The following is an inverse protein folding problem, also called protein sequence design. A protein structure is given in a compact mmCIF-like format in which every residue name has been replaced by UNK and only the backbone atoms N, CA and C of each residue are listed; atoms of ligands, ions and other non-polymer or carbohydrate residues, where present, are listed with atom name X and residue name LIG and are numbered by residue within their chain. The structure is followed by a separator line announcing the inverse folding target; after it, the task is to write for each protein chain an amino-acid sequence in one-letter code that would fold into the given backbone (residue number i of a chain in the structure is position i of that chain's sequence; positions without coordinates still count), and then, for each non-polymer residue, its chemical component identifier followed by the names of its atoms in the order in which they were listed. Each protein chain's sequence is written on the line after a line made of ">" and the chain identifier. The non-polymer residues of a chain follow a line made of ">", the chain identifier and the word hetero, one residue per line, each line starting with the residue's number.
data_IF_604907165570
#
_entry.id   IF_604907165570
#
_cell.length_a   1.000
_cell.length_b   1.000
_cell.length_c   1.000
_cell.angle_alpha   90.00
_cell.angle_beta   90.00
_cell.angle_gamma   90.00
#
_symmetry.space_group_name_H-M   'P 1'
#
loop_
_entity.id
_entity.type
_entity.pdbx_description
1 polymer ?
#
# COMPACT_ATOMS: atom_id res chain seq x y z
N UNK A 1 -14.58 -27.81 21.34
CA UNK A 1 -13.38 -27.30 20.44
C UNK A 1 -14.37 -26.73 19.14
N UNK A 2 -14.37 -25.52 19.34
CA UNK A 2 -15.00 -24.32 18.28
C UNK A 2 -14.24 -24.12 17.02
N UNK A 3 -14.00 -24.12 16.71
CA UNK A 3 -13.11 -23.81 15.39
C UNK A 3 -14.02 -22.39 14.73
N UNK A 4 -14.01 -21.36 15.15
CA UNK A 4 -14.11 -20.34 14.49
C UNK A 4 -13.35 -20.10 13.58
N UNK A 5 -13.69 -20.41 12.32
CA UNK A 5 -13.40 -20.47 11.65
C UNK A 5 -13.65 -18.44 10.85
N UNK A 6 -12.30 -17.67 11.57
CA UNK A 6 -12.59 -16.32 11.57
C UNK A 6 -12.54 -15.86 9.99
N UNK A 7 -13.84 -15.58 9.22
CA UNK A 7 -13.79 -15.89 7.84
C UNK A 7 -13.54 -14.60 7.66
N UNK A 8 -12.26 -14.54 6.71
CA UNK A 8 -11.51 -12.99 6.41
C UNK A 8 -12.48 -12.13 6.34
N UNK A 9 -12.58 -10.88 6.69
CA UNK A 9 -13.28 -9.89 6.23
C UNK A 9 -13.24 -9.24 4.57
N UNK A 10 -13.88 -10.16 3.96
CA UNK A 10 -13.60 -9.60 2.48
C UNK A 10 -13.44 -8.17 2.20
N UNK A 11 -14.02 -8.03 2.85
CA UNK A 11 -14.03 -6.19 2.53
C UNK A 11 -12.36 -5.50 3.20
N UNK A 12 -12.17 -5.84 4.19
CA UNK A 12 -11.13 -5.49 4.81
C UNK A 12 -9.89 -5.72 3.68
N UNK A 13 -9.77 -6.87 3.05
CA UNK A 13 -8.61 -7.74 2.23
C UNK A 13 -8.59 -6.91 1.17
N UNK A 14 -10.07 -6.39 0.44
CA UNK A 14 -9.85 -5.64 -0.71
C UNK A 14 -9.65 -4.21 -0.65
N UNK A 15 -10.04 -3.30 0.96
CA UNK A 15 -8.99 -2.27 1.32
C UNK A 15 -8.08 -2.40 1.26
N UNK A 16 -7.49 -3.05 1.64
CA UNK A 16 -5.47 -3.54 2.26
C UNK A 16 -5.09 -3.44 0.94
N UNK A 17 -5.85 -4.29 -0.63
CA UNK A 17 -4.99 -4.48 -1.69
C UNK A 17 -5.41 -3.13 -2.19
N UNK A 18 -6.30 -2.23 -1.82
CA UNK A 18 -6.77 -1.19 -2.71
C UNK A 18 -5.59 0.13 -2.18
N UNK A 19 -5.26 -0.04 -0.80
CA UNK A 19 -4.15 0.81 -0.48
C UNK A 19 -3.16 0.70 -0.97
N UNK A 20 -2.58 -0.89 -1.00
CA UNK A 20 -1.04 -1.38 -1.40
C UNK A 20 -0.55 -1.01 -2.80
N UNK A 21 -1.92 -1.53 -3.16
CA UNK A 21 -1.74 -1.12 -5.27
C UNK A 21 -1.87 0.47 -5.72
N UNK A 22 -2.34 0.81 -4.65
CA UNK A 22 -2.92 2.81 -4.74
C UNK A 22 -1.53 3.09 -4.70
N UNK A 23 -0.43 2.96 -3.79
CA UNK A 23 0.85 3.35 -3.30
C UNK A 23 1.82 2.96 -4.51
N UNK A 24 2.03 1.67 -4.45
CA UNK A 24 2.94 1.15 -5.37
C UNK A 24 1.83 1.45 -7.42
N UNK A 25 0.96 2.16 -7.16
CA UNK A 25 0.46 2.19 -8.61
C UNK A 25 0.95 4.16 -8.53
N UNK A 26 0.68 4.81 -7.90
CA UNK A 26 1.15 6.06 -7.18
C UNK A 26 2.44 6.43 -7.39
N UNK A 27 3.46 5.72 -7.12
CA UNK A 27 4.99 5.80 -6.95
C UNK A 27 5.32 5.74 -8.33
N UNK A 28 5.12 4.40 -8.36
CA UNK A 28 5.44 4.12 -10.31
C UNK A 28 4.99 4.62 -11.26
N UNK A 29 3.66 5.79 -11.23
CA UNK A 29 3.32 6.61 -11.85
C UNK A 29 4.18 7.57 -11.78
N UNK A 30 4.60 8.37 -10.75
CA UNK A 30 4.99 9.26 -10.23
C UNK A 30 6.54 9.30 -10.73
N UNK A 31 7.10 8.48 -10.40
CA UNK A 31 8.69 8.27 -11.51
C UNK A 31 8.32 7.68 -12.85
N UNK A 32 7.24 7.11 -13.63
CA UNK A 32 7.07 7.35 -15.18
C UNK A 32 7.13 8.91 -15.23
N UNK A 33 6.30 9.71 -14.65
CA UNK A 33 5.66 10.83 -14.79
C UNK A 33 7.57 11.79 -14.97
N UNK A 34 8.07 11.69 -14.10
CA UNK A 34 9.19 12.52 -14.20
C UNK A 34 10.24 12.11 -14.65
N UNK A 35 10.54 10.69 -15.41
CA UNK A 35 11.12 10.19 -16.03
C UNK A 35 11.09 11.20 -17.92
N UNK A 36 9.53 11.06 -17.84
CA UNK A 36 9.20 11.85 -19.00
C UNK A 36 9.20 12.75 -19.15
N UNK A 37 9.36 14.08 -18.17
CA UNK A 37 9.19 15.52 -17.91
C UNK A 37 11.03 15.08 -18.05
N UNK A 38 11.41 14.94 -17.67
CA UNK A 38 13.29 14.40 -17.64
C UNK A 38 13.62 14.44 -18.95
N UNK A 39 12.96 13.59 -19.75
CA UNK A 39 13.57 12.98 -21.12
C UNK A 39 12.89 14.15 -22.18
N UNK A 40 11.94 14.78 -21.95
CA UNK A 40 11.56 16.00 -22.69
C UNK A 40 12.64 16.88 -23.03
N UNK A 41 13.08 17.53 -21.61
CA UNK A 41 14.21 18.54 -21.29
C UNK A 41 14.90 18.49 -22.09
N UNK A 42 15.90 16.75 -21.62
CA UNK A 42 17.09 16.38 -22.54
C UNK A 42 16.96 16.26 -23.83
N UNK A 43 15.93 15.88 -24.28
CA UNK A 43 15.82 16.05 -26.31
C UNK A 43 15.60 17.46 -26.75
N UNK A 44 15.19 18.44 -25.73
CA UNK A 44 14.83 19.43 -26.18
C UNK A 44 16.49 20.61 -26.53
N UNK A 45 17.28 19.83 -25.38
CA UNK A 45 19.02 20.85 -24.59
C UNK A 45 19.43 20.25 -25.69
N UNK A 46 19.50 18.85 -26.06
CA UNK A 46 20.10 18.00 -27.21
C UNK A 46 20.03 19.20 -28.99
N UNK A 47 18.70 18.81 -28.97
CA UNK A 47 18.46 19.67 -30.46
C UNK A 47 18.81 20.76 -30.29
N UNK A 48 19.15 21.64 -28.98
CA UNK A 48 20.09 22.78 -29.29
C UNK A 48 20.88 22.85 -29.13
N UNK A 49 21.50 22.19 -28.87
CA UNK A 49 23.35 21.89 -28.92
C UNK A 49 23.44 21.27 -30.70
N UNK A 50 22.78 20.53 -31.25
CA UNK A 50 22.83 20.58 -32.17
C UNK A 50 22.67 21.35 -33.44
N UNK A 51 21.36 22.70 -33.17
CA UNK A 51 21.18 23.85 -34.06
C UNK A 51 22.11 24.69 -33.59
N UNK A 52 23.07 24.50 -32.64
CA UNK A 52 24.07 25.91 -32.66
C UNK A 52 25.19 25.26 -33.25
N UNK A 53 25.72 23.74 -33.28
CA UNK A 53 27.13 22.91 -33.42
C UNK A 53 26.95 23.13 -34.72
N UNK A 54 25.93 22.87 -35.48
CA UNK A 54 25.34 22.89 -37.37
C UNK A 54 25.43 24.05 -38.10
N UNK A 55 24.58 25.14 -37.43
CA UNK A 55 24.50 26.27 -37.81
C UNK A 55 23.16 26.50 -38.81
N UNK A 56 22.52 25.28 -38.31
CA UNK A 56 21.46 25.31 -39.33
C UNK A 56 20.17 25.37 -37.86
N UNK A 57 19.17 25.81 -38.63
CA UNK A 57 17.57 26.35 -37.54
C UNK A 57 17.04 25.26 -37.35
N UNK A 58 16.58 25.11 -36.20
CA UNK A 58 15.79 24.04 -35.26
C UNK A 58 14.52 23.53 -35.92
N UNK A 59 14.02 23.92 -36.92
CA UNK A 59 13.07 23.43 -37.33
C UNK A 59 13.43 22.35 -38.69
N UNK A 60 14.74 22.79 -39.15
CA UNK A 60 14.90 21.68 -40.39
C UNK A 60 15.45 19.91 -39.73
N UNK A 61 15.44 19.92 -38.07
CA UNK A 61 15.81 18.75 -37.38
C UNK A 61 14.86 18.02 -37.30
N UNK A 62 14.99 16.60 -37.07
CA UNK A 62 14.19 15.72 -37.22
C UNK A 62 12.56 15.46 -36.22
N UNK A 63 12.82 16.47 -35.39
CA UNK A 63 11.88 16.74 -34.43
C UNK A 63 11.38 18.18 -34.19
N UNK A 64 11.88 19.16 -35.22
CA UNK A 64 11.62 20.04 -35.09
C UNK A 64 10.56 21.13 -34.94
N UNK A 65 9.45 20.49 -35.47
CA UNK A 65 7.60 20.87 -35.31
C UNK A 65 7.29 20.41 -33.62
N UNK A 66 7.67 19.06 -33.29
CA UNK A 66 7.59 18.82 -32.02
C UNK A 66 8.35 19.21 -30.65
N UNK A 67 9.18 19.83 -30.80
CA UNK A 67 9.72 20.80 -29.56
C UNK A 67 8.93 21.11 -28.74
N UNK A 68 8.10 22.16 -29.49
CA UNK A 68 7.04 22.88 -28.86
C UNK A 68 6.20 21.87 -27.70
N UNK A 69 6.18 21.02 -28.18
CA UNK A 69 4.90 19.67 -27.47
C UNK A 69 5.68 19.31 -26.23
N UNK A 70 7.49 18.74 -26.65
CA UNK A 70 8.14 18.25 -25.46
C UNK A 70 8.33 19.74 -24.29
N UNK A 71 8.42 20.81 -24.92
CA UNK A 71 9.20 22.16 -24.23
C UNK A 71 7.69 22.12 -22.76
N UNK A 72 5.88 21.80 -23.68
CA UNK A 72 4.96 22.08 -22.74
C UNK A 72 5.20 20.92 -21.86
N UNK A 73 5.73 19.63 -21.98
CA UNK A 73 5.73 18.66 -20.94
C UNK A 73 6.73 18.54 -19.99
N UNK A 74 7.87 19.65 -20.64
CA UNK A 74 8.90 19.91 -19.46
C UNK A 74 8.88 20.72 -18.22
N UNK A 75 7.77 22.19 -19.33
CA UNK A 75 7.46 23.22 -18.64
C UNK A 75 6.06 22.69 -17.30
N UNK A 76 5.23 21.75 -17.81
CA UNK A 76 3.89 21.81 -17.07
C UNK A 76 4.61 20.13 -16.58
N UNK A 77 6.12 20.03 -16.29
CA UNK A 77 6.43 18.50 -15.04
C UNK A 77 5.40 18.98 -14.16
N UNK A 78 4.86 19.75 -13.04
CA UNK A 78 4.42 19.99 -11.96
C UNK A 78 3.34 19.48 -11.97
N UNK A 79 2.56 19.46 -13.15
CA UNK A 79 0.93 18.85 -13.60
C UNK A 79 1.19 17.18 -14.03
N UNK A 80 2.32 16.97 -14.93
CA UNK A 80 2.68 15.81 -15.24
C UNK A 80 3.24 14.94 -14.28
N UNK A 81 3.88 14.99 -13.37
CA UNK A 81 4.22 14.06 -12.38
C UNK A 81 3.14 13.86 -11.44
N UNK A 82 2.35 14.65 -10.95
CA UNK A 82 1.08 14.31 -9.89
C UNK A 82 -0.06 13.03 -10.73
N UNK A 83 -0.20 14.01 -12.48
CA UNK A 83 -1.70 13.77 -13.00
C UNK A 83 -1.02 11.72 -13.59
N UNK A 84 0.60 11.43 -13.82
CA UNK A 84 0.66 9.91 -14.32
C UNK A 84 0.79 9.22 -12.56
N UNK A 85 0.89 10.32 -11.90
CA UNK A 85 1.34 9.56 -10.74
C UNK A 85 -0.39 8.71 -10.07
N UNK A 86 -1.48 9.72 -10.02
CA UNK A 86 -2.76 9.87 -9.89
C UNK A 86 -3.78 8.73 -10.58
N UNK A 87 -3.07 9.13 -11.90
CA UNK A 87 -3.85 8.16 -13.02
C UNK A 87 -3.26 6.22 -12.71
N UNK A 88 -1.95 6.13 -12.49
CA UNK A 88 -1.46 4.87 -12.09
C UNK A 88 -1.95 4.31 -10.98
N UNK A 89 -1.88 5.15 -10.18
CA UNK A 89 -2.35 5.23 -8.57
C UNK A 89 -3.44 4.39 -8.69
N UNK A 90 -5.12 5.11 -9.11
CA UNK A 90 -6.17 4.96 -9.07
C UNK A 90 -6.16 3.33 -9.79
N UNK A 91 -5.77 2.93 -10.96
CA UNK A 91 -5.26 2.07 -11.58
C UNK A 91 -4.60 0.82 -10.11
N UNK A 92 -3.28 1.19 -9.98
CA UNK A 92 -2.97 -0.06 -9.09
C UNK A 92 -3.90 0.08 -7.89
N UNK A 93 -4.98 0.76 -7.60
CA UNK A 93 -5.92 0.55 -6.47
C UNK A 93 -6.99 -0.70 -6.73
N UNK A 94 -7.47 -0.24 -8.26
CA UNK A 94 -8.41 -0.93 -8.64
C UNK A 94 -7.99 -2.50 -8.72
N UNK A 95 -6.80 -2.56 -9.36
CA UNK A 95 -5.68 -4.09 -9.25
C UNK A 95 -6.04 -4.66 -8.32
N UNK A 96 -5.89 -3.88 -6.90
CA UNK A 96 -5.12 -4.12 -5.66
C UNK A 96 -6.72 -4.60 -4.74
N UNK A 97 -7.72 -3.91 -4.91
CA UNK A 97 -9.08 -4.36 -4.46
C UNK A 97 -9.21 -5.60 -5.56
N UNK A 98 -9.25 -5.94 -6.66
CA UNK A 98 -9.36 -7.40 -6.99
C UNK A 98 -8.76 -8.28 -6.91
N UNK A 99 -7.06 -7.88 -6.35
CA UNK A 99 -6.26 -9.05 -6.03
C UNK A 99 -6.45 -8.96 -4.26
N UNK A 100 -7.13 -8.44 -3.66
CA UNK A 100 -7.31 -8.10 -2.17
C UNK A 100 -8.89 -8.99 -2.09
N UNK A 101 -9.40 -8.85 -2.98
CA UNK A 101 -10.80 -9.75 -2.75
C UNK A 101 -11.20 -10.81 -3.17
N UNK A 102 -10.18 -11.23 -4.40
CA UNK A 102 -9.47 -12.40 -4.87
C UNK A 102 -8.97 -13.59 -3.50
N UNK A 103 -8.04 -13.02 -2.97
CA UNK A 103 -7.36 -13.55 -2.22
C UNK A 103 -8.18 -13.87 -0.78
N UNK A 104 -8.91 -12.47 -0.46
CA UNK A 104 -9.93 -12.73 0.78
C UNK A 104 -10.93 -14.45 0.23
N UNK A 105 -11.47 -14.32 -1.07
CA UNK A 105 -12.23 -15.25 -1.53
C UNK A 105 -11.80 -16.25 -1.24
N UNK A 106 -10.39 -16.86 -1.81
CA UNK A 106 -9.62 -17.79 -1.75
C UNK A 106 -9.53 -18.45 -0.19
N UNK A 107 -9.06 -17.71 0.43
CA UNK A 107 -8.95 -18.33 2.07
C UNK A 107 -10.31 -18.78 2.65
N UNK A 108 -11.66 -17.70 2.56
CA UNK A 108 -12.47 -18.29 2.97
C UNK A 108 -12.81 -19.21 2.53
N UNK A 109 -12.85 -19.91 0.69
CA UNK A 109 -13.27 -21.18 0.34
C UNK A 109 -12.39 -22.59 0.85
N UNK A 110 -11.43 -22.04 1.75
CA UNK A 110 -10.70 -23.11 2.13
C UNK A 110 -9.65 -23.68 1.64
N UNK A 111 -9.24 -23.24 0.01
CA UNK A 111 -8.40 -23.40 -0.62
C UNK A 111 -6.80 -23.34 -0.19
N UNK A 112 -6.49 -22.50 1.03
CA UNK A 112 -5.45 -21.76 1.46
C UNK A 112 -6.14 -22.04 3.23
N UNK A 113 -5.39 -23.30 3.76
CA UNK A 113 -5.60 -23.84 5.00
C UNK A 113 -4.45 -22.48 5.97
N UNK A 114 -5.48 -21.28 6.43
CA UNK A 114 -4.11 -21.03 7.42
C UNK A 114 -5.20 -20.85 8.46
N UNK A 115 -4.84 -21.68 9.35
CA UNK A 115 -4.54 -21.86 10.47
C UNK A 115 -4.25 -20.74 11.52
N UNK A 116 -5.07 -19.96 11.69
CA UNK A 116 -4.55 -19.07 12.67
C UNK A 116 -5.36 -19.57 13.92
N UNK A 117 -4.40 -19.45 15.19
CA UNK A 117 -4.73 -19.99 16.74
C UNK A 117 -5.15 -18.76 16.99
N UNK A 118 -6.18 -18.55 17.56
CA UNK A 118 -6.26 -17.66 18.17
C UNK A 118 -6.67 -18.16 19.47
N UNK A 119 -5.01 -17.28 20.35
CA UNK A 119 -4.84 -17.03 21.94
C UNK A 119 -6.16 -16.19 22.32
N UNK A 120 -7.25 -16.82 23.07
CA UNK A 120 -8.03 -15.76 23.47
C UNK A 120 -7.71 -15.74 24.80
N UNK A 121 -7.16 -14.20 25.62
CA UNK A 121 -7.05 -13.58 26.71
C UNK A 121 -7.43 -13.81 27.92
N UNK A 122 -8.14 -14.93 27.83
CA UNK A 122 -8.99 -15.50 29.28
C UNK A 122 -8.51 -16.76 29.96
N UNK A 123 -7.45 -17.57 29.26
CA UNK A 123 -6.88 -18.50 29.40
C UNK A 123 -5.52 -18.06 29.88
N UNK A 124 -5.57 -17.19 30.62
CA UNK A 124 -4.64 -16.70 32.21
C UNK A 124 -5.38 -17.56 33.08
N UNK A 125 -4.38 -18.19 33.78
CA UNK A 125 -5.67 -18.96 35.05
C UNK A 125 -5.45 -17.53 36.01
N UNK A 126 -6.50 -16.84 36.05
CA UNK A 126 -6.37 -16.20 37.22
C UNK A 126 -6.28 -16.84 38.91
N UNK A 127 -5.40 -16.65 39.26
CA UNK A 127 -4.60 -17.24 40.70
C UNK A 127 -5.23 -16.98 41.59
N UNK A 128 -6.59 -17.83 41.48
CA UNK A 128 -7.18 -17.26 43.02
C UNK A 128 -6.77 -16.99 44.32
N UNK A 129 -6.71 -15.75 44.43
CA UNK A 129 -6.22 -15.46 45.76
C UNK A 129 -6.83 -15.77 46.92
N UNK A 130 -8.19 -16.66 46.69
CA UNK A 130 -8.61 -17.23 47.90
C UNK A 130 -8.11 -17.64 48.92
N UNK A 131 -7.48 -18.58 48.69
CA UNK A 131 -6.32 -19.00 49.81
C UNK A 131 -5.74 -18.97 51.05
N UNK A 132 -5.23 -17.28 51.41
CA UNK A 132 -4.91 -16.66 52.45
C UNK A 132 -6.13 -16.30 53.59
N UNK A 133 -7.27 -16.30 53.09
CA UNK A 133 -8.18 -16.14 54.30
C UNK A 133 -8.78 -17.23 55.21
N UNK A 134 -8.37 -18.36 54.48
CA UNK A 134 -9.16 -19.42 55.63
C UNK A 134 -7.97 -20.16 56.55
N UNK A 135 -6.98 -19.87 56.60
CA UNK A 135 -6.10 -19.98 57.61
C UNK A 135 -6.51 -19.06 59.14
N UNK A 136 -6.64 -18.43 58.89
CA UNK A 136 -7.10 -17.42 60.13
C UNK A 136 -8.03 -17.31 60.82
N UNK A 137 -9.37 -18.28 60.60
CA UNK A 137 -10.73 -18.44 60.99
C UNK A 137 -10.53 -19.94 61.94
N UNK A 138 -9.25 -20.61 62.63
CA UNK A 138 -8.97 -21.83 62.81
C UNK A 138 -8.52 -21.98 64.11
N UNK A 139 -8.12 -20.69 64.59
CA UNK A 139 -7.64 -20.44 65.86
C UNK A 139 -8.18 -19.35 67.08
N UNK A 140 -9.40 -19.92 67.24
CA UNK A 140 -10.43 -19.29 68.31
C UNK A 140 -11.37 -20.05 68.35
N UNK A 141 -11.07 -21.52 69.28
CA UNK A 141 -12.27 -22.46 69.84
C UNK A 141 -11.61 -23.28 70.56
N UNK A 142 -11.30 -22.67 71.78
CA UNK A 142 -10.87 -23.41 72.94
C UNK A 142 -10.97 -22.40 74.15
N UNK A 143 -11.60 -22.55 75.39
CA UNK A 143 -11.51 -22.10 76.73
C UNK A 143 -12.65 -21.80 77.10
N UNK A 144 -13.13 -22.32 78.19
CA UNK A 144 -14.58 -22.30 78.80
C UNK A 144 -15.64 -23.07 78.83
N UNK A 145 -16.27 -23.64 79.24
CA UNK A 145 -16.55 -24.06 80.92
C UNK A 145 -16.26 -25.66 80.83
#
# INVERSE_FOLDING_TARGET
>A
MNDYLVRLSIRSAMFAGAITGFVFGLFAGATLGALLSWFAGALVDWQSQLGFSLGIAQQLLPLGDQVRELQTVQDRWFVVIPGTGLLMGLLGAFIGVLAGGLWATLVNMGVLPIEVSVIRRGDVPMRRATDRRQVRTRRRRAVGE
#
